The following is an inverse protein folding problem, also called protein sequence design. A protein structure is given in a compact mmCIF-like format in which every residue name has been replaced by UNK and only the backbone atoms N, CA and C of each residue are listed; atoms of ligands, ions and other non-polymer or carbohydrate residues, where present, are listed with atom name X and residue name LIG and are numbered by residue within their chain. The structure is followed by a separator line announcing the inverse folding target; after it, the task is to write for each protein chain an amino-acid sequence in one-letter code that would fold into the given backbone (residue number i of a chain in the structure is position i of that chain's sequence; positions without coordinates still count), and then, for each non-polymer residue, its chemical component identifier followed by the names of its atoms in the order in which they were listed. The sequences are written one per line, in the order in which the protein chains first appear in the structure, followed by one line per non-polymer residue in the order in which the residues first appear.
data_IF_662439212167
#
_entry.id   IF_662439212167
#
_cell.length_a   1.000
_cell.length_b   1.000
_cell.length_c   1.000
_cell.angle_alpha   90.00
_cell.angle_beta   90.00
_cell.angle_gamma   90.00
#
_symmetry.space_group_name_H-M   'P 1'
#
loop_
_entity.id
_entity.type
_entity.pdbx_description
1 polymer ?
#
# COMPACT_ATOMS: atom_id res chain seq x y z
N UNK A 1 -13.97 4.57 8.93
CA UNK A 1 -12.50 4.56 7.94
C UNK A 1 -12.62 4.43 6.87
N UNK A 2 -11.06 4.90 6.45
CA UNK A 2 -11.32 5.11 4.53
C UNK A 2 -12.10 3.76 3.99
N UNK A 3 -12.94 3.88 3.14
CA UNK A 3 -13.30 2.82 2.37
C UNK A 3 -13.06 3.38 0.86
N UNK A 4 -12.71 2.41 -0.15
CA UNK A 4 -12.68 3.17 -1.45
C UNK A 4 -14.42 3.64 -1.84
N UNK A 5 -14.82 2.11 -1.39
CA UNK A 5 -16.81 2.38 -1.84
C UNK A 5 -16.90 3.60 -1.18
N UNK A 6 -16.32 4.65 -0.28
CA UNK A 6 -16.81 6.11 -0.35
C UNK A 6 -17.09 7.12 -1.33
N UNK A 7 -15.91 6.83 -1.86
CA UNK A 7 -15.59 7.89 -3.46
C UNK A 7 -15.71 6.88 -5.26
N UNK A 8 -15.98 5.53 -5.00
CA UNK A 8 -16.33 5.11 -6.14
C UNK A 8 -17.22 3.90 -5.79
N UNK A 9 -18.37 4.16 -6.76
CA UNK A 9 -19.27 3.60 -6.79
C UNK A 9 -19.46 2.12 -6.81
N UNK A 10 -18.93 1.82 -7.93
CA UNK A 10 -18.28 0.28 -8.19
C UNK A 10 -17.96 -0.61 -7.53
N UNK A 11 -18.50 -1.84 -6.94
CA UNK A 11 -18.02 -2.63 -6.34
C UNK A 11 -17.03 -3.10 -7.01
N UNK A 12 -17.29 -3.62 -8.04
CA UNK A 12 -16.59 -4.53 -9.12
C UNK A 12 -15.20 -3.85 -9.32
N UNK A 13 -15.14 -1.86 -9.48
CA UNK A 13 -14.19 -1.16 -9.89
C UNK A 13 -13.23 -1.32 -8.46
N UNK A 14 -13.55 -1.02 -7.62
CA UNK A 14 -13.12 -1.28 -5.97
C UNK A 14 -12.45 -2.49 -6.20
N UNK A 15 -13.12 -3.92 -6.12
CA UNK A 15 -12.17 -4.85 -5.95
C UNK A 15 -11.36 -5.25 -7.07
N UNK A 16 -11.38 -4.69 -8.39
CA UNK A 16 -10.51 -5.01 -9.20
C UNK A 16 -9.28 -4.05 -8.76
N UNK A 17 -9.37 -2.78 -8.43
CA UNK A 17 -8.47 -1.50 -7.64
C UNK A 17 -7.46 -2.42 -6.97
N UNK A 18 -8.24 -3.40 -5.56
CA UNK A 18 -7.63 -3.65 -4.52
C UNK A 18 -6.92 -4.83 -5.00
N UNK A 19 -7.31 -5.97 -5.67
CA UNK A 19 -6.45 -6.86 -6.07
C UNK A 19 -4.96 -6.61 -7.24
N UNK A 20 -5.28 -5.71 -7.85
CA UNK A 20 -3.93 -5.35 -8.99
C UNK A 20 -3.34 -4.50 -8.03
N UNK A 21 -3.46 -3.67 -6.95
CA UNK A 21 -2.52 -2.75 -6.22
C UNK A 21 -2.16 -3.59 -5.19
N UNK A 22 -3.02 -4.53 -4.82
CA UNK A 22 -2.04 -5.31 -3.76
C UNK A 22 -1.09 -6.27 -4.61
N UNK A 23 -1.32 -6.68 -5.73
CA UNK A 23 -0.27 -7.06 -6.41
C UNK A 23 0.19 -6.78 -7.76
N UNK A 24 0.99 -5.73 -7.37
CA UNK A 24 1.58 -4.47 -8.55
C UNK A 24 2.26 -5.39 -9.81
N UNK A 25 2.89 -6.55 -9.74
CA UNK A 25 3.66 -7.35 -10.26
C UNK A 25 2.91 -8.65 -11.21
N UNK A 26 1.32 -8.39 -10.80
CA UNK A 26 0.68 -9.72 -11.21
C UNK A 26 0.00 -9.90 -12.45
N UNK A 27 0.40 -10.16 -13.53
CA UNK A 27 -0.92 -10.35 -14.04
C UNK A 27 -2.04 -11.50 -14.85
N UNK A 28 -3.65 -11.19 -15.00
CA UNK A 28 -4.61 -12.05 -14.70
C UNK A 28 -4.95 -11.98 -15.92
N UNK A 29 -5.65 -13.05 -15.92
CA UNK A 29 -6.50 -13.59 -17.05
C UNK A 29 -7.94 -13.27 -16.49
N UNK A 30 -8.91 -12.78 -17.71
CA UNK A 30 -10.35 -12.01 -17.30
C UNK A 30 -11.26 -13.41 -15.89
N UNK A 31 -11.03 -14.69 -16.46
CA UNK A 31 -11.42 -15.49 -15.23
C UNK A 31 -11.07 -15.83 -14.18
N UNK A 32 -9.69 -15.20 -13.88
CA UNK A 32 -8.77 -15.30 -13.09
C UNK A 32 -9.33 -14.14 -11.44
N UNK A 33 -9.40 -13.06 -12.34
CA UNK A 33 -9.95 -12.10 -11.73
C UNK A 33 -11.61 -12.11 -11.32
N UNK A 34 -12.24 -12.83 -12.21
CA UNK A 34 -13.72 -13.62 -11.49
C UNK A 34 -13.71 -13.79 -10.34
N UNK A 35 -12.45 -15.06 -10.50
CA UNK A 35 -12.40 -16.11 -9.05
C UNK A 35 -11.94 -15.19 -7.73
N UNK A 36 -11.46 -14.45 -7.91
CA UNK A 36 -10.01 -13.71 -7.15
C UNK A 36 -11.41 -12.61 -6.10
N UNK A 37 -11.99 -11.92 -7.33
CA UNK A 37 -13.03 -11.38 -6.60
C UNK A 37 -14.36 -11.47 -6.20
N UNK A 38 -14.53 -12.37 -6.82
CA UNK A 38 -15.89 -13.15 -6.95
C UNK A 38 -17.19 -12.16 -7.36
N UNK A 39 -16.95 -11.95 -8.39
CA UNK A 39 -18.25 -11.00 -9.11
C UNK A 39 -18.77 -11.89 -10.46
N UNK A 40 -19.36 -10.82 -11.02
CA UNK A 40 -20.50 -11.95 -12.25
C UNK A 40 -19.38 -11.60 -13.72
N UNK A 41 -19.03 -12.50 -14.73
CA UNK A 41 -18.15 -12.32 -15.87
C UNK A 41 -17.81 -10.77 -16.93
N UNK A 42 -19.54 -10.69 -16.89
CA UNK A 42 -19.92 -9.23 -17.84
C UNK A 42 -19.75 -8.22 -16.92
N UNK A 43 -19.71 -8.03 -15.66
CA UNK A 43 -19.81 -6.77 -14.81
C UNK A 43 -17.96 -6.91 -14.57
N UNK A 44 -17.28 -7.68 -14.44
CA UNK A 44 -15.84 -7.70 -14.70
C UNK A 44 -15.06 -7.10 -15.71
N UNK A 45 -15.78 -7.45 -17.15
CA UNK A 45 -15.40 -6.93 -18.18
C UNK A 45 -15.47 -5.78 -18.35
N UNK A 46 -16.67 -5.55 -18.10
CA UNK A 46 -17.16 -3.74 -18.22
C UNK A 46 -16.28 -3.28 -17.86
N UNK A 47 -15.58 -3.67 -16.36
CA UNK A 47 -14.97 -2.82 -15.79
C UNK A 47 -13.47 -2.69 -16.35
N UNK A 48 -12.72 -3.91 -16.41
CA UNK A 48 -11.73 -4.03 -17.25
C UNK A 48 -11.20 -3.50 -18.28
N UNK A 49 -12.63 -3.12 -18.95
CA UNK A 49 -12.36 -2.70 -20.30
C UNK A 49 -12.21 -0.76 -20.34
N UNK A 50 -13.75 -0.36 -19.42
CA UNK A 50 -12.90 1.26 -18.77
C UNK A 50 -11.61 1.67 -18.17
N UNK A 51 -11.47 0.62 -17.17
CA UNK A 51 -9.70 1.09 -16.88
C UNK A 51 -8.83 0.75 -17.71
N UNK A 52 -8.76 -0.03 -18.87
CA UNK A 52 -8.14 -0.16 -20.01
C UNK A 52 -8.37 1.49 -20.64
N UNK A 53 -9.37 1.75 -21.40
CA UNK A 53 -9.74 3.28 -22.11
C UNK A 53 -8.79 4.08 -21.11
N UNK A 54 -9.41 4.07 -19.93
CA UNK A 54 -9.13 5.26 -18.79
C UNK A 54 -7.45 4.99 -18.34
N UNK A 55 -6.53 4.27 -19.08
CA UNK A 55 -4.71 3.89 -18.96
C UNK A 55 -4.56 3.48 -17.77
N UNK A 56 -5.58 3.08 -17.14
CA UNK A 56 -5.44 2.45 -15.62
C UNK A 56 -4.38 0.81 -15.66
N UNK A 57 -5.30 0.39 -16.59
CA UNK A 57 -4.79 -1.06 -17.03
C UNK A 57 -4.08 -1.40 -18.75
N UNK A 58 -3.71 -2.53 -18.93
CA UNK A 58 -2.87 -2.70 -19.88
C UNK A 58 -3.74 -4.02 -20.09
N UNK A 59 -3.43 -4.61 -21.51
CA UNK A 59 -4.01 -5.85 -21.71
C UNK A 59 -3.21 -6.43 -22.62
N UNK A 60 -3.05 -7.65 -22.33
CA UNK A 60 -2.20 -8.55 -23.70
C UNK A 60 -2.40 -9.62 -24.36
N UNK A 61 -2.68 -10.07 -25.26
CA UNK A 61 -2.94 -11.29 -25.88
C UNK A 61 -1.80 -12.55 -25.60
N UNK A 62 -2.20 -13.65 -25.01
CA UNK A 62 -1.19 -14.89 -24.54
C UNK A 62 -2.07 -16.01 -24.70
N UNK A 63 -1.57 -16.72 -26.45
CA UNK A 63 -2.46 -17.56 -26.71
C UNK A 63 -3.95 -17.33 -26.47
N UNK A 64 -4.67 -18.07 -26.53
CA UNK A 64 -6.18 -17.89 -26.56
C UNK A 64 -6.88 -17.38 -24.93
N UNK A 65 -6.47 -16.14 -24.57
CA UNK A 65 -6.40 -16.11 -23.37
C UNK A 65 -6.11 -14.27 -23.54
N UNK A 66 -6.55 -13.11 -22.94
CA UNK A 66 -6.70 -12.01 -22.52
C UNK A 66 -6.14 -11.87 -20.90
N UNK A 67 -4.52 -11.46 -20.77
CA UNK A 67 -4.33 -11.46 -19.82
C UNK A 67 -4.28 -9.23 -19.65
N UNK A 68 -4.59 -8.93 -18.18
CA UNK A 68 -4.57 -6.93 -17.70
C UNK A 68 -3.26 -7.35 -17.00
N UNK A 69 -2.94 -5.99 -16.85
CA UNK A 69 -1.81 -5.79 -15.23
C UNK A 69 -1.90 -4.21 -15.59
N UNK A 70 -1.05 -3.65 -14.68
CA UNK A 70 -1.24 -2.18 -14.16
C UNK A 70 -0.29 -1.38 -15.14
N UNK A 71 -0.48 -0.38 -15.13
CA UNK A 71 0.69 0.52 -15.89
C UNK A 71 1.14 1.49 -14.81
N UNK A 72 2.18 1.47 -15.02
CA UNK A 72 3.41 1.92 -13.76
C UNK A 72 3.33 3.31 -14.40
N UNK A 73 3.27 3.88 -15.63
CA UNK A 73 3.41 5.20 -16.28
C UNK A 73 2.02 5.92 -15.89
N UNK A 74 0.89 5.15 -15.19
CA UNK A 74 0.34 5.86 -15.08
C UNK A 74 -0.39 7.51 -14.63
N UNK A 75 -0.79 8.29 -14.89
CA UNK A 75 -0.53 9.37 -14.03
C UNK A 75 -0.67 9.63 -12.45
N UNK A 76 -2.17 8.91 -12.32
CA UNK A 76 -2.66 9.14 -10.82
C UNK A 76 -2.17 7.74 -10.12
N UNK A 77 -0.64 6.76 -10.81
CA UNK A 77 -0.75 5.39 -10.36
C UNK A 77 -0.25 5.49 -8.74
N UNK A 78 0.71 6.93 -8.41
CA UNK A 78 0.78 7.34 -6.70
C UNK A 78 -0.02 7.15 -5.82
N UNK A 79 -1.15 7.70 -6.37
CA UNK A 79 -2.79 8.30 -5.59
C UNK A 79 -3.62 7.22 -5.31
N UNK A 80 -3.63 5.48 -6.41
CA UNK A 80 -4.66 4.85 -6.31
C UNK A 80 -3.51 4.41 -5.55
N UNK A 81 -2.02 4.22 -5.62
CA UNK A 81 -1.14 3.06 -4.45
C UNK A 81 -1.79 3.31 -3.23
N UNK A 82 -1.85 4.66 -3.11
CA UNK A 82 -1.68 5.35 -1.47
C UNK A 82 -3.07 5.17 -0.82
N UNK A 83 -3.97 5.17 -1.81
CA UNK A 83 -5.34 5.08 -1.27
C UNK A 83 -5.66 3.36 -1.05
N UNK A 84 -4.91 2.61 -2.27
CA UNK A 84 -5.16 1.15 -1.69
C UNK A 84 -4.57 0.58 -0.62
N UNK A 85 -3.26 1.16 -0.51
CA UNK A 85 -2.44 0.65 1.02
C UNK A 85 -3.14 1.14 2.25
N UNK A 86 -4.04 1.98 2.25
CA UNK A 86 -5.04 2.14 3.27
C UNK A 86 -6.39 1.60 3.66
N UNK A 87 -6.59 0.61 2.54
CA UNK A 87 -7.80 -0.14 2.50
C UNK A 87 -7.67 -1.66 2.68
N UNK A 88 -6.37 -1.82 2.14
CA UNK A 88 -5.90 -3.30 1.91
C UNK A 88 -5.02 -3.49 3.12
N UNK A 89 -4.47 -5.02 3.01
CA UNK A 89 -3.15 -5.08 3.73
C UNK A 89 -2.73 -5.06 5.03
N UNK A 90 -1.51 -4.40 5.03
CA UNK A 90 -0.70 -4.16 6.24
C UNK A 90 -1.10 -2.60 6.89
N UNK A 91 -1.64 -2.41 5.88
CA UNK A 91 -1.70 -0.45 5.83
C UNK A 91 -3.79 -0.20 7.04
N UNK A 92 -4.28 -1.39 6.22
CA UNK A 92 -5.63 -1.37 6.60
C UNK A 92 -5.76 -2.20 7.70
N UNK A 93 -4.68 -3.24 8.08
CA UNK A 93 -4.42 -3.73 9.56
C UNK A 93 -4.19 -3.12 10.67
N UNK A 94 -3.52 -2.28 10.34
CA UNK A 94 -2.51 -0.85 11.39
C UNK A 94 -4.00 -0.32 11.61
N UNK A 95 -4.38 0.30 10.62
CA UNK A 95 -5.87 1.54 10.82
C UNK A 95 -6.81 1.12 11.64
N UNK A 96 -7.22 -0.67 11.54
CA UNK A 96 -7.77 -1.42 11.85
C UNK A 96 -8.05 -1.51 13.24
N UNK A 97 -6.85 -1.87 13.86
CA UNK A 97 -6.05 -2.12 15.10
C UNK A 97 -5.46 -0.84 16.20
N UNK A 98 -5.91 0.32 15.26
CA UNK A 98 -5.26 1.70 15.81
C UNK A 98 -5.15 1.79 17.36
N UNK A 99 -6.68 1.63 17.63
CA UNK A 99 -6.90 1.84 19.40
C UNK A 99 -6.06 1.07 20.00
N UNK A 100 -5.39 -0.27 19.98
CA UNK A 100 -4.32 -1.22 20.18
C UNK A 100 -3.28 -0.84 19.99
N UNK A 101 -2.88 -0.47 19.50
CA UNK A 101 -1.79 0.08 18.57
C UNK A 101 -0.98 0.79 19.79
N UNK A 102 -1.61 1.62 20.48
CA UNK A 102 -1.46 2.64 21.47
C UNK A 102 -1.57 4.09 20.43
N UNK A 103 -0.89 5.52 21.25
CA UNK A 103 -1.01 6.64 20.87
C UNK A 103 -0.31 6.85 19.75
N UNK A 104 -0.44 6.74 18.24
CA UNK A 104 0.17 6.49 17.19
C UNK A 104 -0.02 8.45 16.45
N UNK A 105 1.03 8.75 16.01
CA UNK A 105 0.98 10.02 15.80
C UNK A 105 0.79 9.91 14.10
N UNK A 106 1.90 9.14 13.79
CA UNK A 106 2.38 8.33 11.92
C UNK A 106 2.63 7.75 11.92
N UNK A 107 2.14 7.10 10.73
CA UNK A 107 2.34 5.71 9.60
C UNK A 107 2.80 6.02 8.46
N UNK A 108 4.28 5.95 7.97
CA UNK A 108 4.16 5.66 6.50
C UNK A 108 4.97 4.37 6.01
N UNK A 109 4.57 4.14 4.85
CA UNK A 109 5.50 2.86 4.12
C UNK A 109 6.81 3.60 3.16
N UNK A 110 7.61 3.20 2.97
CA UNK A 110 8.53 3.42 2.18
C UNK A 110 7.99 3.43 0.81
N UNK A 111 8.34 3.43 -0.08
CA UNK A 111 7.94 3.65 -1.31
C UNK A 111 8.30 2.33 -2.39
N UNK A 112 9.36 1.60 -1.80
CA UNK A 112 9.68 0.48 -2.31
C UNK A 112 8.96 -0.62 -1.63
N UNK A 113 8.74 -0.34 -0.81
CA UNK A 113 7.97 -1.22 0.42
C UNK A 113 6.35 -1.39 -0.74
N UNK A 114 5.79 -0.18 -0.53
CA UNK A 114 4.48 0.32 -0.96
C UNK A 114 4.60 -0.31 -2.78
N UNK A 115 5.70 -0.42 -3.27
CA UNK A 115 5.54 -0.70 -4.60
C UNK A 115 5.98 -2.25 -5.14
N UNK A 116 5.78 -2.93 -3.88
CA UNK A 116 6.37 -4.26 -3.94
C UNK A 116 7.86 -4.53 -4.61
N UNK A 117 8.42 -3.56 -4.41
CA UNK A 117 10.15 -3.64 -4.60
C UNK A 117 10.79 -4.30 -4.06
N UNK A 118 11.95 -5.00 -4.17
CA UNK A 118 12.88 -5.30 -2.56
C UNK A 118 13.55 -4.09 -2.49
N UNK A 119 14.05 -4.27 -1.19
CA UNK A 119 15.07 -3.59 -0.20
C UNK A 119 16.27 -3.75 -1.35
N UNK A 120 17.15 -2.61 -1.44
CA UNK A 120 18.71 -2.25 -1.99
C UNK A 120 19.66 -2.82 -1.08
N UNK A 121 19.39 -2.41 0.04
CA UNK A 121 20.30 -2.59 1.52
C UNK A 121 18.99 -3.19 2.21
N UNK A 122 19.63 -4.05 3.37
CA UNK A 122 18.82 -4.85 4.24
C UNK A 122 18.79 -4.01 5.44
N UNK A 123 19.31 -3.11 5.67
CA UNK A 123 18.86 -1.63 6.82
C UNK A 123 17.80 -0.52 6.38
N UNK A 124 17.89 -0.94 4.70
CA UNK A 124 16.26 0.02 4.41
C UNK A 124 14.81 -0.37 5.58
N UNK A 125 14.51 0.75 5.70
CA UNK A 125 13.09 0.99 6.25
C UNK A 125 12.06 0.23 5.48
N UNK A 126 11.28 -0.12 5.41
CA UNK A 126 10.35 -0.54 5.28
C UNK A 126 8.82 0.68 5.46
N UNK A 127 8.82 0.47 6.84
CA UNK A 127 7.75 0.95 7.67
C UNK A 127 8.34 1.82 9.26
N UNK A 128 7.67 2.99 9.08
CA UNK A 128 7.92 3.79 10.08
C UNK A 128 6.67 4.17 10.90
N UNK A 129 6.87 4.03 12.22
CA UNK A 129 5.50 4.31 13.01
C UNK A 129 6.11 5.52 14.46
N UNK A 130 5.98 6.59 14.35
CA UNK A 130 5.87 7.43 15.18
C UNK A 130 4.71 8.04 16.53
N UNK A 131 4.94 7.53 17.20
CA UNK A 131 4.21 7.74 18.98
C UNK A 131 4.52 6.64 19.51
N UNK A 132 3.67 6.83 20.83
CA UNK A 132 3.62 5.89 21.88
C UNK A 132 2.77 4.61 21.66
N UNK A 133 3.45 4.08 21.25
CA UNK A 133 3.47 2.47 20.25
C UNK A 133 3.28 1.18 21.43
N UNK A 134 2.36 0.58 21.46
CA UNK A 134 2.50 -0.96 22.30
C UNK A 134 2.95 -1.79 21.14
N UNK A 135 4.25 -2.15 21.20
CA UNK A 135 5.43 -2.93 20.52
C UNK A 135 4.84 -4.56 20.55
N UNK A 136 4.38 -5.04 21.28
CA UNK A 136 3.65 -6.57 21.45
C UNK A 136 2.57 -6.77 19.96
N UNK A 137 1.84 -5.37 20.07
CA UNK A 137 0.85 -5.26 19.23
C UNK A 137 1.45 -4.95 18.07
N UNK A 138 1.74 -3.94 17.60
CA UNK A 138 2.36 -3.78 16.35
C UNK A 138 3.15 -4.81 15.73
N UNK A 139 4.16 -5.67 16.61
CA UNK A 139 4.82 -7.04 16.09
C UNK A 139 3.93 -8.28 15.64
N UNK A 140 2.81 -8.35 16.56
CA UNK A 140 1.64 -9.39 16.01
C UNK A 140 0.90 -8.61 14.66
N UNK A 141 0.60 -7.48 14.42
CA UNK A 141 0.16 -7.16 13.15
C UNK A 141 1.46 -7.62 11.72
N UNK A 142 2.23 -7.06 12.64
CA UNK A 142 3.06 -6.94 11.40
C UNK A 142 3.85 -8.60 11.33
N UNK A 143 3.46 -9.73 11.98
CA UNK A 143 4.10 -10.83 11.59
C UNK A 143 2.88 -11.58 10.63
N UNK A 144 1.74 -11.49 11.18
CA UNK A 144 0.54 -11.37 10.32
C UNK A 144 0.61 -11.29 9.00
N UNK A 145 0.98 -10.16 8.88
CA UNK A 145 1.38 -9.58 7.06
C UNK A 145 3.00 -10.65 6.83
N UNK A 146 3.92 -10.47 7.30
CA UNK A 146 4.80 -10.94 7.03
C UNK A 146 4.56 -12.55 6.61
N UNK A 147 4.03 -13.19 7.40
CA UNK A 147 3.47 -14.24 6.92
C UNK A 147 2.96 -14.45 5.84
N UNK A 148 1.85 -13.61 5.24
CA UNK A 148 1.71 -13.54 3.89
C UNK A 148 2.69 -13.28 2.87
N UNK A 149 2.75 -12.57 2.78
CA UNK A 149 4.10 -11.62 2.43
C UNK A 149 5.18 -12.50 1.79
N UNK A 150 5.85 -13.28 2.59
CA UNK A 150 6.66 -14.22 2.82
C UNK A 150 7.60 -14.03 2.76
N UNK A 151 7.92 -12.52 3.59
CA UNK A 151 9.46 -11.95 3.67
C UNK A 151 9.39 -11.09 4.69
N UNK A 152 10.04 -10.72 5.69
CA UNK A 152 10.47 -9.52 6.54
C UNK A 152 9.89 -8.62 6.25
N UNK A 153 9.21 -7.67 7.00
CA UNK A 153 8.91 -5.82 7.42
C UNK A 153 10.17 -5.55 8.00
N UNK A 154 10.72 -4.54 7.56
CA UNK A 154 11.86 -4.09 8.36
C UNK A 154 11.15 -2.59 9.05
N UNK A 155 11.29 -2.68 10.16
CA UNK A 155 10.16 -1.62 10.87
C UNK A 155 11.22 -0.83 11.73
N UNK A 156 10.45 0.87 11.66
CA UNK A 156 11.24 1.76 13.23
C UNK A 156 10.61 2.08 13.80
N UNK A 157 10.32 2.18 15.19
CA UNK A 157 9.43 2.70 16.07
C UNK A 157 10.05 3.97 16.75
N UNK A 158 9.33 5.24 17.04
CA UNK A 158 10.17 6.08 17.44
C UNK A 158 9.18 6.87 17.98
N UNK A 159 9.31 7.57 19.31
CA UNK A 159 8.72 8.59 19.89
C UNK A 159 8.58 9.83 19.51
N UNK A 160 7.54 10.64 19.07
CA UNK A 160 7.46 12.03 18.64
C UNK A 160 8.54 12.97 19.00
N UNK A 161 8.52 12.78 20.33
CA UNK A 161 10.03 13.76 20.42
C UNK A 161 11.03 13.25 19.82
N UNK A 162 11.38 11.99 20.24
CA UNK A 162 12.95 11.62 19.09
C UNK A 162 12.82 11.91 17.92
N UNK A 163 11.74 12.51 17.08
CA UNK A 163 11.78 12.53 15.31
C UNK A 163 11.91 13.74 15.21
N UNK A 164 11.34 14.71 15.92
CA UNK A 164 11.50 16.10 16.34
C UNK A 164 13.01 16.27 16.61
N UNK A 165 13.30 15.32 17.34
CA UNK A 165 14.48 16.45 18.25
C UNK A 165 15.74 15.63 16.69
N UNK A 166 15.76 14.41 16.44
CA UNK A 166 16.66 14.10 15.10
C UNK A 166 16.23 14.70 13.90
N UNK A 167 15.06 15.31 13.73
CA UNK A 167 14.80 15.88 12.49
C UNK A 167 15.72 17.22 12.21
N UNK A 168 15.68 18.47 13.31
CA UNK A 168 16.51 19.67 14.05
C UNK A 168 18.32 18.94 13.51
N UNK A 169 18.68 18.04 14.34
CA UNK A 169 19.94 17.45 13.93
C UNK A 169 20.00 16.99 12.63
N UNK A 170 19.63 17.27 11.53
CA UNK A 170 19.73 16.37 10.48
C UNK A 170 20.34 14.72 10.19
N UNK A 171 19.70 13.82 11.80
CA UNK A 171 19.84 12.61 11.41
C UNK A 171 19.99 11.78 10.18
N UNK A 172 21.78 11.18 10.04
CA UNK A 172 21.44 10.89 8.54
C UNK A 172 20.56 10.02 7.94
N UNK A 173 20.10 8.76 9.26
CA UNK A 173 19.06 8.36 9.33
C UNK A 173 17.58 8.36 8.20
N UNK A 174 17.31 9.17 9.52
CA UNK A 174 15.80 10.27 9.18
C UNK A 174 16.00 11.00 7.42
N UNK A 175 16.89 11.50 7.24
CA UNK A 175 17.29 12.19 5.85
C UNK A 175 17.43 11.01 5.08
N UNK A 176 17.90 9.98 4.95
CA UNK A 176 17.64 8.63 3.98
C UNK A 176 15.65 8.27 3.87
N UNK A 177 15.50 8.66 5.02
CA UNK A 177 14.15 8.64 4.81
C UNK A 177 13.14 9.65 4.16
N UNK A 178 13.68 10.94 4.54
CA UNK A 178 12.98 11.73 3.92
C UNK A 178 13.51 12.09 2.48
N UNK A 179 14.06 11.71 1.95
CA UNK A 179 14.76 11.68 0.84
C UNK A 179 14.01 10.86 -0.38
N UNK A 180 13.70 9.73 0.35
CA UNK A 180 12.67 8.77 -0.71
C UNK A 180 11.61 8.31 -0.97
N UNK A 181 10.84 8.61 -1.66
CA UNK A 181 9.53 8.41 -1.69
C UNK A 181 8.56 7.31 -0.73
N UNK A 182 7.43 7.65 -0.47
CA UNK A 182 6.63 7.17 1.13
C UNK A 182 5.07 7.14 0.37
N UNK A 183 4.34 6.10 1.50
CA UNK A 183 3.20 6.59 1.22
C UNK A 183 2.48 6.40 2.50
N UNK A 184 1.78 7.65 3.00
CA UNK A 184 1.58 7.86 4.58
C UNK A 184 -0.01 6.93 4.63
N UNK A 185 0.29 6.33 5.56
CA UNK A 185 -1.22 5.41 5.75
C UNK A 185 -2.10 6.16 7.11
N UNK A 186 -1.29 7.09 8.18
CA UNK A 186 -2.04 7.84 9.26
C UNK A 186 -0.75 9.15 9.10
N UNK A 187 -1.86 10.31 9.74
CA UNK A 187 -0.76 11.34 9.91
C UNK A 187 -0.54 12.03 8.39
N UNK A 188 0.19 13.41 8.16
CA UNK A 188 0.47 14.07 7.08
C UNK A 188 1.79 14.18 6.33
N UNK A 189 2.30 14.00 5.03
CA UNK A 189 3.67 13.99 4.79
C UNK A 189 4.72 15.45 4.99
N UNK A 190 3.31 16.74 5.11
CA UNK A 190 4.00 17.91 5.73
C UNK A 190 4.24 17.85 7.46
N UNK A 191 3.80 17.01 8.13
CA UNK A 191 3.84 16.98 9.59
C UNK A 191 5.45 15.87 9.59
N UNK A 192 5.48 15.01 8.96
CA UNK A 192 7.01 14.29 9.07
C UNK A 192 8.26 15.17 8.12
N UNK A 193 8.02 16.19 7.14
CA UNK A 193 9.22 16.56 6.63
C UNK A 193 9.35 18.31 7.24
N UNK A 194 8.03 18.38 7.35
CA UNK A 194 8.73 20.00 7.65
C UNK A 194 9.06 19.99 9.02
#
# INVERSE_FOLDING_TARGET
MANLEDIITSKVRVKILELFFSNLTEMYHVRGIVREINEEINAVRRELEKMETSGILKKEPRGNRVYYFLRADYSMFGDLLSIVAKSTGLGKAILDSRSKLGKINLVMFSGKFARSKPRKKEDEVDLLVVGEVVLPELASVVRNFESKLGREINYTVMAKEELEYRKKRRDPFLQGIFLNSRVMIIGDEEELTG
#
